data_IF_187825207245
#
_entry.id   IF_187825207245
#
_cell.length_a   1.000
_cell.length_b   1.000
_cell.length_c   1.000
_cell.angle_alpha   90.00
_cell.angle_beta   90.00
_cell.angle_gamma   90.00
#
_symmetry.space_group_name_H-M   'P 1'
#
loop_
_entity.id
_entity.type
_entity.pdbx_description
1 polymer ?
#
# COMPACT_ATOMS: atom_id res chain seq x y z
N UNK A 1 19.74 -16.13 -46.80
CA UNK A 1 21.05 -15.90 -46.03
C UNK A 1 21.54 -16.12 -44.51
N UNK A 2 21.74 -17.24 -43.87
CA UNK A 2 21.87 -17.20 -42.64
C UNK A 2 22.87 -16.33 -42.05
N UNK A 3 22.88 -15.14 -40.99
CA UNK A 3 23.99 -14.77 -40.44
C UNK A 3 23.67 -15.55 -38.32
N UNK A 4 24.39 -17.09 -38.97
CA UNK A 4 24.54 -17.49 -37.88
C UNK A 4 26.07 -17.87 -38.00
N UNK A 5 26.75 -17.16 -37.51
CA UNK A 5 28.28 -17.43 -37.53
C UNK A 5 29.11 -16.38 -36.54
N UNK A 6 29.74 -17.35 -35.22
CA UNK A 6 30.76 -17.03 -34.53
C UNK A 6 30.60 -15.62 -33.34
N UNK A 7 29.13 -16.26 -32.39
CA UNK A 7 29.88 -15.82 -31.23
C UNK A 7 30.92 -16.97 -30.31
N UNK A 8 31.75 -16.44 -30.11
CA UNK A 8 32.89 -17.58 -29.35
C UNK A 8 31.84 -18.32 -28.24
N UNK A 9 32.49 -19.18 -27.57
CA UNK A 9 31.62 -19.42 -26.11
C UNK A 9 31.82 -18.64 -24.88
N UNK A 10 32.78 -17.87 -25.39
CA UNK A 10 33.53 -16.93 -24.17
C UNK A 10 32.59 -15.89 -24.18
N UNK A 11 32.37 -15.52 -25.54
CA UNK A 11 31.32 -13.73 -25.89
C UNK A 11 29.71 -14.23 -25.04
N UNK A 12 29.68 -15.40 -25.27
CA UNK A 12 28.10 -15.69 -25.00
C UNK A 12 28.00 -15.69 -23.06
N UNK A 13 29.34 -16.23 -22.44
CA UNK A 13 29.52 -15.95 -21.07
C UNK A 13 29.18 -14.97 -20.43
N UNK A 14 29.72 -14.07 -21.35
CA UNK A 14 30.23 -12.75 -20.87
C UNK A 14 28.58 -11.57 -21.21
N UNK A 15 27.90 -11.90 -22.01
CA UNK A 15 26.30 -11.54 -22.42
C UNK A 15 25.44 -11.83 -21.14
N UNK A 16 25.47 -13.78 -21.06
CA UNK A 16 25.02 -13.99 -19.92
C UNK A 16 25.29 -13.01 -18.58
N UNK A 17 26.39 -12.88 -18.24
CA UNK A 17 27.28 -11.95 -17.14
C UNK A 17 26.44 -11.05 -16.61
N UNK A 18 26.39 -10.15 -18.09
CA UNK A 18 26.35 -8.35 -18.37
C UNK A 18 24.69 -8.54 -17.70
N UNK A 19 23.75 -9.32 -18.45
CA UNK A 19 22.47 -9.34 -18.47
C UNK A 19 21.85 -10.14 -17.47
N UNK A 20 22.70 -11.03 -16.40
CA UNK A 20 22.06 -11.56 -15.08
C UNK A 20 22.93 -10.04 -13.87
N UNK A 21 23.73 -9.69 -14.38
CA UNK A 21 24.08 -8.05 -13.47
C UNK A 21 23.10 -6.90 -13.49
N UNK A 22 22.84 -6.72 -14.65
CA UNK A 22 21.84 -5.85 -15.38
C UNK A 22 20.25 -6.11 -14.61
N UNK A 23 20.14 -7.37 -14.53
CA UNK A 23 19.09 -7.84 -14.12
C UNK A 23 18.49 -7.64 -12.43
N UNK A 24 20.55 -8.42 -11.45
CA UNK A 24 20.06 -7.74 -10.10
C UNK A 24 20.43 -6.45 -9.81
N UNK A 25 20.77 -5.41 -10.00
CA UNK A 25 20.88 -4.11 -10.41
C UNK A 25 19.48 -3.45 -10.64
N UNK A 26 18.61 -3.71 -11.39
CA UNK A 26 17.10 -3.92 -11.39
C UNK A 26 16.23 -3.96 -10.40
N UNK A 27 16.44 -5.25 -9.96
CA UNK A 27 16.02 -6.42 -8.66
C UNK A 27 16.03 -5.18 -7.61
N UNK A 28 17.37 -4.76 -7.47
CA UNK A 28 18.16 -3.83 -6.30
C UNK A 28 17.06 -2.72 -6.06
N UNK A 29 16.91 -1.81 -7.26
CA UNK A 29 16.83 -0.58 -7.29
C UNK A 29 15.06 -0.25 -6.55
N UNK A 30 14.67 -1.19 -7.71
CA UNK A 30 12.87 -1.89 -7.47
C UNK A 30 12.44 -1.87 -5.74
N UNK A 31 13.73 -2.83 -5.49
CA UNK A 31 13.15 -3.36 -3.67
C UNK A 31 13.69 -2.04 -3.17
N UNK A 32 14.84 -0.87 -3.37
CA UNK A 32 14.91 -0.12 -2.43
C UNK A 32 13.80 0.83 -2.45
N UNK A 33 13.26 0.90 -3.33
CA UNK A 33 12.18 2.01 -3.89
C UNK A 33 10.43 1.99 -3.53
N UNK A 34 10.58 0.25 -3.23
CA UNK A 34 9.18 -0.25 -2.20
C UNK A 34 9.74 0.04 -0.97
N UNK A 35 11.00 -0.21 -0.62
CA UNK A 35 11.37 0.14 1.36
C UNK A 35 11.14 1.69 1.28
N UNK A 36 11.40 2.57 0.75
CA UNK A 36 11.46 3.89 0.85
C UNK A 36 10.19 4.05 0.89
N UNK A 37 9.20 4.04 -0.33
CA UNK A 37 7.28 3.96 -0.06
C UNK A 37 7.02 3.66 1.22
N UNK A 38 7.51 1.55 1.61
CA UNK A 38 7.13 1.38 2.84
C UNK A 38 7.62 2.58 3.88
N UNK A 39 8.47 2.87 3.92
CA UNK A 39 9.32 3.71 5.36
C UNK A 39 8.67 5.04 4.94
N UNK A 40 8.09 5.80 4.22
CA UNK A 40 7.35 6.93 4.01
C UNK A 40 6.23 6.38 4.50
N UNK A 41 5.42 5.72 4.39
CA UNK A 41 4.16 5.52 4.50
C UNK A 41 3.91 5.15 6.68
N UNK A 42 5.24 4.38 6.58
CA UNK A 42 5.66 4.10 8.37
C UNK A 42 5.63 5.30 9.12
N UNK A 43 6.91 6.31 8.30
CA UNK A 43 6.90 7.37 8.93
C UNK A 43 6.14 8.42 9.52
N UNK A 44 5.16 8.38 8.28
CA UNK A 44 3.57 9.37 8.42
C UNK A 44 2.81 8.90 9.62
N UNK A 45 2.71 7.50 9.66
CA UNK A 45 1.94 6.55 10.48
C UNK A 45 2.75 6.93 11.80
N UNK A 46 4.09 6.62 11.77
CA UNK A 46 4.57 7.20 13.08
C UNK A 46 4.40 8.33 13.79
N UNK A 47 4.52 9.24 12.67
CA UNK A 47 4.05 11.00 13.00
C UNK A 47 3.12 11.22 13.38
N UNK A 48 2.16 10.56 12.87
CA UNK A 48 0.49 10.59 13.52
C UNK A 48 0.28 10.10 15.03
N UNK A 49 1.33 9.02 15.28
CA UNK A 49 1.35 8.54 16.52
C UNK A 49 2.26 9.04 17.51
N UNK A 50 3.21 9.79 17.11
CA UNK A 50 3.73 10.42 17.97
C UNK A 50 3.42 12.07 18.82
N UNK A 51 2.05 12.62 17.75
CA UNK A 51 1.38 13.12 18.53
C UNK A 51 0.88 12.91 19.88
N UNK A 52 0.79 13.57 21.08
CA UNK A 52 0.29 12.54 22.20
C UNK A 52 -1.11 12.05 22.61
N UNK A 53 -1.13 10.59 22.38
CA UNK A 53 -2.49 10.17 22.04
C UNK A 53 -3.47 10.50 23.82
N UNK A 54 -2.94 11.34 24.63
CA UNK A 54 -3.72 11.26 25.38
C UNK A 54 -4.35 12.68 26.22
N UNK A 55 -4.81 13.80 25.32
CA UNK A 55 -5.46 15.28 25.02
C UNK A 55 -5.73 15.58 24.19
N UNK A 56 -5.97 15.13 23.00
CA UNK A 56 -6.40 15.23 21.72
C UNK A 56 -7.62 14.69 20.76
N UNK A 57 -8.39 14.80 21.25
CA UNK A 57 -9.45 13.80 20.06
C UNK A 57 -9.25 14.01 18.91
N UNK A 58 -8.64 14.68 17.65
CA UNK A 58 -8.48 14.38 16.47
C UNK A 58 -7.05 13.03 17.07
N UNK A 59 -6.01 12.98 17.82
CA UNK A 59 -4.94 11.77 17.32
C UNK A 59 -5.68 10.45 17.57
N UNK A 60 -6.69 10.35 18.46
CA UNK A 60 -7.51 9.10 18.89
C UNK A 60 -8.53 9.12 17.04
N UNK A 61 -9.02 10.10 16.77
CA UNK A 61 -9.92 9.88 15.71
C UNK A 61 -8.89 9.41 14.19
N UNK A 62 -7.94 9.90 14.63
CA UNK A 62 -6.94 9.56 13.11
C UNK A 62 -6.34 8.24 13.48
N UNK A 63 -6.47 7.79 14.79
CA UNK A 63 -5.85 6.09 14.51
C UNK A 63 -6.88 5.40 14.49
N UNK A 64 -8.17 5.25 14.70
CA UNK A 64 -9.22 4.50 14.40
C UNK A 64 -9.51 4.56 12.69
N UNK A 65 -9.16 5.93 12.35
CA UNK A 65 -9.54 6.24 10.76
C UNK A 65 -8.30 5.22 9.99
N UNK A 66 -7.18 5.59 10.74
CA UNK A 66 -5.41 4.48 10.55
C UNK A 66 -6.12 2.69 10.39
N UNK A 67 -6.63 2.42 11.32
CA UNK A 67 -7.06 0.84 11.79
C UNK A 67 -8.30 0.69 10.71
N UNK A 68 -9.26 1.33 10.50
CA UNK A 68 -10.72 0.69 9.75
C UNK A 68 -9.78 0.50 8.69
N UNK A 69 -9.26 1.51 7.88
CA UNK A 69 -8.15 2.09 6.36
C UNK A 69 -7.35 0.67 5.88
N UNK A 70 -6.56 0.40 6.85
CA UNK A 70 -5.42 -0.57 6.94
C UNK A 70 -6.45 -2.07 6.60
N UNK A 71 -6.94 -1.86 7.80
CA UNK A 71 -7.94 -3.25 7.85
C UNK A 71 -8.73 -3.70 6.90
N UNK A 72 -9.55 -2.99 5.88
CA UNK A 72 -10.35 -2.74 4.71
C UNK A 72 -9.47 -3.22 3.75
N UNK A 73 -8.75 -2.48 3.82
CA UNK A 73 -7.30 -2.23 1.91
C UNK A 73 -6.89 -3.58 2.29
N UNK A 74 -6.77 -4.55 3.58
CA UNK A 74 -6.46 -5.91 3.85
C UNK A 74 -6.82 -7.12 3.59
N UNK A 75 -8.64 -6.54 3.70
CA UNK A 75 -9.84 -7.46 3.10
C UNK A 75 -9.73 -7.18 1.81
N UNK A 76 -9.83 -6.38 1.12
CA UNK A 76 -9.78 -6.31 -0.28
C UNK A 76 -9.01 -7.08 -0.97
N UNK A 77 -7.29 -6.95 -0.17
CA UNK A 77 -6.20 -7.54 -0.85
C UNK A 77 -6.79 -9.52 -0.71
N UNK A 78 -7.54 -9.50 0.19
CA UNK A 78 -8.04 -10.94 0.22
C UNK A 78 -8.79 -11.32 -0.40
N UNK A 79 -9.44 -10.63 -1.27
CA UNK A 79 -10.72 -10.62 -2.07
C UNK A 79 -9.97 -11.26 -3.64
N UNK A 80 -8.83 -9.99 -3.61
CA UNK A 80 -8.28 -10.29 -4.84
C UNK A 80 -8.07 -11.73 -5.08
N UNK A 81 -8.09 -12.97 -4.66
CA UNK A 81 -7.81 -13.98 -5.32
C UNK A 81 -9.12 -14.68 -6.25
N UNK A 82 -10.16 -14.48 -5.63
CA UNK A 82 -11.20 -14.67 -6.56
C UNK A 82 -12.45 -13.74 -7.10
N UNK A 83 -12.27 -12.45 -6.25
CA UNK A 83 -12.83 -11.27 -7.45
C UNK A 83 -12.36 -11.16 -8.98
N UNK A 84 -12.75 -10.42 -9.60
CA UNK A 84 -12.48 -9.99 -10.85
C UNK A 84 -12.02 -8.46 -11.02
N UNK A 85 -11.39 -7.85 -11.74
CA UNK A 85 -10.49 -6.45 -11.42
C UNK A 85 -11.65 -5.44 -11.33
N UNK A 86 -12.85 -5.50 -11.77
CA UNK A 86 -13.91 -5.03 -12.25
C UNK A 86 -14.78 -4.76 -10.32
N UNK A 87 -14.49 -6.26 -10.31
CA UNK A 87 -15.40 -5.84 -8.70
C UNK A 87 -14.43 -5.30 -7.32
N UNK A 88 -12.70 -5.64 -7.49
CA UNK A 88 -12.06 -5.11 -6.67
C UNK A 88 -12.09 -3.81 -7.02
N UNK A 89 -12.20 -2.92 -8.13
CA UNK A 89 -12.55 -1.32 -8.15
C UNK A 89 -13.78 -0.95 -7.37
N UNK A 90 -15.00 -1.99 -7.57
CA UNK A 90 -15.88 -1.28 -6.83
C UNK A 90 -15.86 -1.66 -5.25
N UNK A 91 -15.45 -2.56 -4.72
CA UNK A 91 -14.66 -2.56 -3.05
C UNK A 91 -13.94 -1.84 -2.94
N UNK A 92 -12.89 -1.27 -3.47
CA UNK A 92 -11.76 0.19 -3.14
C UNK A 92 -12.84 1.44 -2.85
N UNK A 93 -13.41 1.59 -4.22
CA UNK A 93 -14.32 2.72 -4.46
C UNK A 93 -15.41 2.99 -3.12
N UNK A 94 -16.11 1.60 -2.98
CA UNK A 94 -17.30 1.91 -2.11
C UNK A 94 -16.97 1.36 -0.56
N UNK A 95 -15.34 1.34 -0.26
CA UNK A 95 -14.76 1.04 1.17
C UNK A 95 -14.21 2.87 1.38
N UNK A 96 -13.90 3.49 -0.16
CA UNK A 96 -13.52 4.86 -0.09
C UNK A 96 -14.68 5.58 0.58
N UNK A 97 -15.39 5.73 0.07
CA UNK A 97 -16.61 6.52 0.12
C UNK A 97 -17.43 6.55 1.53
N UNK A 98 -17.19 4.95 1.76
CA UNK A 98 -18.16 4.88 3.38
C UNK A 98 -16.84 5.15 4.42
N UNK A 99 -15.80 4.65 4.23
CA UNK A 99 -14.69 5.26 4.98
C UNK A 99 -14.70 6.92 5.18
N UNK A 100 -14.45 7.37 4.05
CA UNK A 100 -14.32 9.06 3.95
C UNK A 100 -15.67 9.77 4.46
N UNK A 101 -16.99 9.42 4.61
CA UNK A 101 -18.32 9.76 4.92
C UNK A 101 -18.46 9.43 6.38
N UNK A 102 -17.93 7.96 6.75
CA UNK A 102 -18.16 8.06 8.25
C UNK A 102 -17.19 8.48 8.80
N UNK A 103 -15.83 9.00 8.29
CA UNK A 103 -14.48 9.82 8.96
C UNK A 103 -14.96 11.30 9.28
N UNK A 104 -15.81 11.48 8.19
CA UNK A 104 -16.46 13.17 8.52
C UNK A 104 -17.34 12.84 9.56
N UNK A 105 -18.39 12.24 9.67
CA UNK A 105 -19.11 12.10 10.61
C UNK A 105 -18.90 12.20 11.64
N UNK A 106 -17.90 10.96 12.19
CA UNK A 106 -17.39 10.56 13.24
C UNK A 106 -16.41 12.51 13.54
N UNK A 107 -15.68 12.83 12.69
CA UNK A 107 -14.76 14.31 12.55
C UNK A 107 -15.82 15.46 13.29
N UNK A 108 -17.18 15.24 12.86
CA UNK A 108 -17.92 16.57 12.82
C UNK A 108 -18.85 15.87 14.16
N UNK A 109 -19.50 15.06 14.47
CA UNK A 109 -19.52 14.90 16.42
C UNK A 109 -18.75 14.93 17.21
N UNK A 110 -16.95 13.96 16.74
CA UNK A 110 -16.48 14.37 18.23
C UNK A 110 -15.34 14.82 18.00
N UNK A 111 -14.46 15.35 16.70
CA UNK A 111 -13.60 16.04 17.28
C UNK A 111 -13.74 17.41 17.10
N UNK A 112 -14.90 18.38 16.63
CA UNK A 112 -15.06 19.54 16.56
C UNK A 112 -16.40 19.39 15.92
N UNK A 113 -17.25 19.58 17.01
CA UNK A 113 -18.86 19.97 17.03
C UNK A 113 -19.40 21.27 17.10
N UNK A 114 -19.79 21.46 15.69
CA UNK A 114 -20.41 23.03 15.21
C UNK A 114 -19.50 23.30 13.75
N UNK A 115 -18.24 22.82 13.42
CA UNK A 115 -18.09 23.23 12.10
C UNK A 115 -18.55 23.66 11.06
N UNK A 116 -17.85 24.60 10.53
CA UNK A 116 -18.80 25.71 9.75
C UNK A 116 -18.51 24.97 8.41
N UNK A 117 -19.50 25.20 7.24
CA UNK A 117 -19.89 24.27 5.80
C UNK A 117 -18.63 24.41 5.17
N UNK A 118 -18.01 25.64 5.74
CA UNK A 118 -16.91 25.63 4.38
C UNK A 118 -15.65 24.41 5.10
N UNK A 119 -15.49 24.41 6.42
CA UNK A 119 -14.59 23.55 7.00
C UNK A 119 -14.87 21.79 6.69
N UNK A 120 -15.81 21.62 6.28
CA UNK A 120 -16.29 20.23 6.31
C UNK A 120 -16.41 19.98 4.64
N UNK A 121 -15.80 20.41 3.82
CA UNK A 121 -15.27 20.04 2.59
C UNK A 121 -13.45 20.17 2.13
N UNK A 122 -12.97 21.21 3.43
CA UNK A 122 -11.52 21.04 3.79
C UNK A 122 -11.20 19.59 4.27
N UNK A 123 -12.20 19.12 5.23
CA UNK A 123 -11.51 18.04 6.37
C UNK A 123 -12.11 16.57 5.62
N UNK A 124 -13.21 16.84 4.55
CA UNK A 124 -13.82 15.61 4.11
C UNK A 124 -12.65 15.44 2.52
N UNK A 125 -11.95 16.24 2.23
CA UNK A 125 -10.40 16.28 1.03
C UNK A 125 -9.53 15.33 2.25
N UNK A 126 -9.37 16.16 2.83
CA UNK A 126 -8.07 15.69 3.92
C UNK A 126 -8.35 13.69 4.62
N UNK A 127 -9.24 14.03 4.90
CA UNK A 127 -10.22 12.49 5.53
C UNK A 127 -9.92 11.45 3.97
N UNK A 128 -10.64 11.92 3.08
CA UNK A 128 -10.30 11.18 1.43
C UNK A 128 -8.81 11.28 1.46
N UNK A 129 -7.96 11.86 1.20
CA UNK A 129 -6.56 11.47 0.57
C UNK A 129 -6.22 10.58 1.94
N UNK A 130 -6.28 10.61 2.57
CA UNK A 130 -5.67 9.71 3.95
C UNK A 130 -6.35 8.30 4.02
N UNK A 131 -7.60 8.45 4.10
CA UNK A 131 -8.19 6.81 3.47
C UNK A 131 -7.64 6.24 2.56
N UNK A 132 -7.16 6.94 1.62
CA UNK A 132 -7.13 6.42 0.16
C UNK A 132 -5.59 5.99 0.53
N UNK A 133 -4.62 6.70 0.91
CA UNK A 133 -3.28 6.16 1.23
C UNK A 133 -3.34 4.93 2.72
N UNK A 134 -4.10 5.22 3.13
CA UNK A 134 -3.81 3.45 4.10
C UNK A 134 -4.95 2.90 3.62
N UNK A 135 -5.70 3.04 2.94
CA UNK A 135 -6.28 1.63 1.68
C UNK A 135 -5.43 1.02 1.31
N UNK A 136 -4.70 1.77 0.51
CA UNK A 136 -3.62 0.95 -0.42
C UNK A 136 -2.70 0.48 0.31
N UNK A 137 -1.95 1.27 1.76
CA UNK A 137 -0.60 0.57 2.69
C UNK A 137 -1.60 -0.43 2.99
N UNK A 138 -2.69 -1.24 3.14
CA UNK A 138 -3.41 -2.17 3.76
C UNK A 138 -3.43 -2.97 2.69
N UNK A 139 -3.76 -2.66 1.39
CA UNK A 139 -3.97 -3.54 0.46
C UNK A 139 -2.53 -4.19 -0.50
N UNK A 140 -1.56 -3.42 -0.17
CA UNK A 140 -0.04 -3.98 -0.64
C UNK A 140 0.54 -4.35 0.02
N UNK A 141 0.69 -3.79 1.82
CA UNK A 141 1.27 -5.22 2.56
C UNK A 141 0.56 -6.53 2.83
N UNK A 142 -0.57 -6.62 2.80
CA UNK A 142 -0.78 -8.22 2.41
C UNK A 142 -0.82 -8.70 1.39
N UNK A 143 -0.58 -7.97 0.17
CA UNK A 143 -0.33 -8.54 -0.92
C UNK A 143 1.60 -9.21 -1.13
N UNK A 144 2.12 -8.16 0.09
CA UNK A 144 3.68 -8.49 -0.21
C UNK A 144 3.58 -9.39 0.46
N UNK A 145 2.88 -9.41 2.05
CA UNK A 145 3.04 -10.09 3.03
C UNK A 145 3.06 -11.79 2.46
N UNK A 146 1.55 -11.99 1.82
CA UNK A 146 1.25 -13.13 1.54
C UNK A 146 2.40 -13.82 -0.33
N UNK A 147 3.03 -13.27 -0.70
CA UNK A 147 3.88 -13.30 -2.01
C UNK A 147 5.32 -14.40 -1.15
N UNK A 148 5.44 -13.29 -0.04
CA UNK A 148 6.46 -13.63 0.74
C UNK A 148 6.27 -15.03 1.55
N UNK A 149 5.05 -15.47 1.97
CA UNK A 149 5.07 -16.50 2.86
C UNK A 149 4.96 -17.67 1.57
N UNK A 150 4.18 -17.43 0.37
CA UNK A 150 3.83 -18.47 -0.78
C UNK A 150 5.82 -18.47 -1.13
N UNK A 151 6.26 -17.50 -1.53
CA UNK A 151 7.96 -18.32 -1.73
C UNK A 151 8.61 -19.22 -0.50
N UNK A 152 8.19 -18.37 0.61
CA UNK A 152 8.98 -19.45 2.01
C UNK A 152 8.18 -20.79 1.96
N UNK A 153 7.07 -21.32 1.71
CA UNK A 153 6.33 -22.59 1.69
C UNK A 153 7.02 -23.03 0.46
N UNK A 154 7.55 -22.85 -0.71
CA UNK A 154 7.99 -23.58 -1.75
C UNK A 154 9.61 -23.93 -1.56
N UNK A 155 10.56 -22.67 -0.52
CA UNK A 155 11.79 -23.11 -0.17
C UNK A 155 11.68 -24.18 0.80
N UNK A 156 10.76 -24.32 1.33
CA UNK A 156 10.68 -25.45 2.59
C UNK A 156 10.44 -26.65 1.71
N UNK A 157 9.81 -27.09 0.89
CA UNK A 157 9.21 -28.24 0.08
C UNK A 157 7.80 -28.30 0.82
N UNK A 158 7.47 -27.20 1.31
CA UNK A 158 5.41 -27.93 1.91
C UNK A 158 5.06 -27.16 0.68
N UNK A 159 4.32 -28.22 0.11
CA UNK A 159 2.91 -28.16 -1.30
C UNK A 159 1.79 -27.49 -0.45
#
# INVERSE_FOLDING_TARGET
MRLTHYLTPKTYLIYQAIFANWITEKEEIMRTDIKLHILFCLITLALSMAQQLVNLPGSVFGYFLFLGSVYTGRWIAGQSYTASWVDMFRMFFLSFFALSIAGLALFASYVEPGLRLTHYLESLINISCFTTLFLFSGFFVSKIRRRNNAKAMRENGIE
#
